data_IF_707107097681
#
_entry.id   IF_707107097681
#
_cell.length_a   1.000
_cell.length_b   1.000
_cell.length_c   1.000
_cell.angle_alpha   90.00
_cell.angle_beta   90.00
_cell.angle_gamma   90.00
#
_symmetry.space_group_name_H-M   'P 1'
#
loop_
_entity.id
_entity.type
_entity.pdbx_description
1 polymer ?
#
# COMPACT_ATOMS: atom_id res chain seq x y z
N UNK A 1 -18.37 18.82 -10.25
CA UNK A 1 -18.57 17.30 -9.66
C UNK A 1 -17.19 16.82 -9.21
N UNK A 2 -16.99 15.86 -7.88
CA UNK A 2 -15.66 15.48 -7.22
C UNK A 2 -16.22 14.06 -7.33
N UNK A 3 -14.89 13.35 -8.31
CA UNK A 3 -15.01 11.92 -8.36
C UNK A 3 -13.42 11.58 -8.04
N UNK A 4 -13.74 10.16 -7.18
CA UNK A 4 -12.62 9.81 -6.37
C UNK A 4 -12.28 8.30 -7.21
N UNK A 5 -11.09 7.84 -7.48
CA UNK A 5 -10.90 6.80 -7.94
C UNK A 5 -10.07 5.78 -6.57
N UNK A 6 -10.35 5.08 -6.11
CA UNK A 6 -9.60 4.11 -4.95
C UNK A 6 -9.11 2.46 -5.69
N UNK A 7 -7.65 2.44 -5.15
CA UNK A 7 -7.65 1.07 -5.58
C UNK A 7 -7.48 0.19 -4.23
N UNK A 8 -8.08 -1.09 -4.19
CA UNK A 8 -7.88 -1.70 -2.41
C UNK A 8 -7.18 -2.97 -3.06
N UNK A 9 -6.06 -3.48 -2.14
CA UNK A 9 -5.59 -4.46 -2.55
C UNK A 9 -5.55 -5.11 -1.11
N UNK A 10 -6.45 -6.59 -1.33
CA UNK A 10 -6.70 -7.44 0.10
C UNK A 10 -5.84 -8.37 -0.22
N UNK A 11 -4.99 -8.71 1.07
CA UNK A 11 -4.18 -9.60 0.74
C UNK A 11 -4.32 -10.10 2.84
N UNK A 12 -4.01 -11.98 2.92
CA UNK A 12 -4.43 -12.46 3.73
C UNK A 12 -4.16 -11.51 5.26
N UNK A 13 -2.85 -11.06 5.02
CA UNK A 13 -1.69 -10.61 6.44
C UNK A 13 -2.51 -9.51 6.38
N UNK A 14 -1.81 -8.73 5.27
CA UNK A 14 -2.08 -7.03 5.25
C UNK A 14 -3.23 -6.70 4.27
N UNK A 15 -3.77 -5.17 3.85
CA UNK A 15 -3.97 -4.96 2.68
C UNK A 15 -3.72 -3.52 2.71
N UNK A 16 -3.62 -3.36 1.18
CA UNK A 16 -3.31 -2.19 1.00
C UNK A 16 -4.02 -1.07 0.10
N UNK A 17 -4.00 0.04 0.45
CA UNK A 17 -4.94 1.02 -0.61
C UNK A 17 -3.97 1.85 -1.14
N UNK A 18 -4.56 2.97 -2.10
CA UNK A 18 -4.14 4.15 -2.92
C UNK A 18 -5.49 4.42 -3.16
N UNK A 19 -5.17 5.85 -3.62
CA UNK A 19 -7.05 7.00 -3.99
C UNK A 19 -6.23 8.23 -4.94
N UNK A 20 -6.93 8.71 -5.99
CA UNK A 20 -6.74 10.03 -6.39
C UNK A 20 -7.95 10.68 -6.77
N UNK A 21 -8.12 11.72 -6.58
CA UNK A 21 -9.10 12.59 -7.34
C UNK A 21 -9.08 12.79 -8.58
N UNK A 22 -10.00 12.87 -9.20
CA UNK A 22 -9.94 13.15 -10.90
C UNK A 22 -9.60 14.99 -11.08
N UNK A 23 -9.92 15.53 -9.73
CA UNK A 23 -8.94 17.08 -9.76
C UNK A 23 -7.27 16.91 -9.53
N UNK A 24 -7.21 16.64 -8.68
CA UNK A 24 -5.71 16.00 -8.46
C UNK A 24 -5.13 15.50 -9.43
N UNK A 25 -5.26 14.52 -10.05
CA UNK A 25 -5.29 13.88 -11.16
C UNK A 25 -5.08 14.93 -12.41
N UNK A 26 -5.89 15.88 -12.75
CA UNK A 26 -5.76 16.43 -13.79
C UNK A 26 -4.54 17.56 -13.70
N UNK A 27 -3.78 18.07 -12.15
CA UNK A 27 -2.96 19.26 -12.10
C UNK A 27 -1.73 18.80 -12.02
N UNK A 28 -2.09 17.20 -11.17
CA UNK A 28 -0.38 16.26 -11.52
C UNK A 28 -0.86 14.71 -11.84
N UNK A 29 -0.75 14.15 -13.12
CA UNK A 29 -1.15 12.55 -12.73
C UNK A 29 -0.55 11.43 -11.76
N UNK A 30 0.98 12.03 -11.42
CA UNK A 30 1.68 11.69 -11.10
C UNK A 30 1.30 11.63 -9.55
N UNK A 31 0.78 11.97 -8.77
CA UNK A 31 0.26 12.49 -7.24
C UNK A 31 -1.06 11.46 -6.88
N UNK A 32 -0.16 10.15 -6.16
CA UNK A 32 -1.38 9.45 -5.38
C UNK A 32 -1.10 9.46 -3.99
N UNK A 33 -2.29 8.98 -3.70
CA UNK A 33 -2.21 9.18 -1.50
C UNK A 33 -2.09 7.47 -1.71
N UNK A 34 -1.09 6.95 -0.89
CA UNK A 34 -1.23 5.48 -1.02
C UNK A 34 -0.64 5.09 0.61
N UNK A 35 -1.41 4.07 0.84
CA UNK A 35 -0.18 2.93 1.97
C UNK A 35 0.18 2.48 1.60
N UNK A 36 1.25 1.97 1.21
CA UNK A 36 2.24 0.71 1.59
C UNK A 36 2.70 0.23 2.57
N UNK A 37 2.72 -1.17 2.40
CA UNK A 37 3.80 -1.83 3.53
C UNK A 37 4.96 -2.32 3.40
N UNK A 38 5.85 -1.40 3.88
CA UNK A 38 7.44 -1.78 4.02
C UNK A 38 7.65 -3.50 4.09
N UNK A 39 7.49 -4.38 3.18
CA UNK A 39 7.24 -5.88 3.67
C UNK A 39 9.20 -6.48 4.96
N UNK A 40 10.15 -5.21 4.67
CA UNK A 40 11.10 -5.91 5.37
C UNK A 40 10.78 -5.09 6.98
N UNK A 41 9.92 -4.36 7.48
CA UNK A 41 9.29 -4.55 9.23
C UNK A 41 8.93 -5.13 9.28
N UNK A 42 8.24 -6.29 9.15
CA UNK A 42 7.35 -7.82 9.24
C UNK A 42 8.05 -8.94 9.09
N UNK A 43 9.20 -9.35 8.87
CA UNK A 43 9.56 -10.72 8.54
C UNK A 43 9.91 -11.22 10.13
N UNK A 44 8.83 -12.40 10.39
CA UNK A 44 9.27 -13.09 11.86
C UNK A 44 9.93 -13.93 11.19
N UNK A 45 11.23 -14.38 12.03
CA UNK A 45 12.14 -14.75 11.80
C UNK A 45 11.26 -16.40 12.35
N UNK A 46 10.86 -17.06 11.73
CA UNK A 46 10.27 -18.71 12.11
C UNK A 46 10.60 -19.61 12.04
N UNK A 47 12.34 -19.17 11.51
CA UNK A 47 13.22 -20.51 11.14
C UNK A 47 14.02 -20.58 13.14
N UNK A 48 13.84 -21.65 12.84
CA UNK A 48 14.48 -22.63 14.41
C UNK A 48 16.57 -21.98 14.27
N UNK A 49 16.14 -21.41 15.58
CA UNK A 49 18.04 -20.71 15.39
C UNK A 49 18.42 -22.27 16.03
N UNK A 50 18.99 -22.65 15.59
CA UNK A 50 19.71 -23.73 15.62
C UNK A 50 21.11 -23.02 16.42
N UNK A 51 21.43 -22.57 17.20
CA UNK A 51 22.72 -22.87 17.75
C UNK A 51 23.50 -23.63 17.60
N UNK A 52 24.97 -23.40 17.32
CA UNK A 52 25.83 -24.28 16.80
C UNK A 52 26.70 -23.80 18.46
#
# INVERSE_FOLDING_TARGET
MVLVVASLDFGTTYSGWAYSFTHEFQQDPTQIKSKHWNADQFMSNKGVQLVE
#
